data_IF_389705140418
#
_entry.id   IF_389705140418
#
_cell.length_a   1.000
_cell.length_b   1.000
_cell.length_c   1.000
_cell.angle_alpha   90.00
_cell.angle_beta   90.00
_cell.angle_gamma   90.00
#
_symmetry.space_group_name_H-M   'P 1'
#
loop_
_entity.id
_entity.type
_entity.pdbx_description
1 polymer ?
#
# COMPACT_ATOMS: atom_id res chain seq x y z
N UNK A 1 2.52 20.21 -22.44
CA UNK A 1 3.90 18.78 -22.44
C UNK A 1 4.53 19.21 -21.20
N UNK A 2 4.89 17.61 -20.44
CA UNK A 2 5.68 17.76 -19.54
C UNK A 2 6.85 16.85 -19.51
N UNK A 3 7.58 17.09 -18.43
CA UNK A 3 8.92 15.93 -18.34
C UNK A 3 8.15 15.45 -17.29
N UNK A 4 8.34 13.82 -17.00
CA UNK A 4 8.65 13.31 -16.37
C UNK A 4 9.74 13.17 -15.82
N UNK A 5 10.00 13.45 -13.96
CA UNK A 5 10.90 13.42 -13.40
C UNK A 5 10.76 12.13 -12.67
N UNK A 6 12.78 12.00 -11.89
CA UNK A 6 12.88 11.64 -11.17
C UNK A 6 13.40 12.67 -10.18
N UNK A 7 13.00 13.02 -9.00
CA UNK A 7 13.73 14.17 -8.11
C UNK A 7 14.01 14.96 -9.11
N UNK A 8 14.97 15.44 -8.96
CA UNK A 8 15.37 16.49 -10.11
C UNK A 8 15.97 16.50 -11.32
N UNK A 9 16.04 14.81 -11.50
CA UNK A 9 16.61 14.20 -12.87
C UNK A 9 15.07 13.86 -14.42
N UNK A 10 15.46 14.33 -15.02
CA UNK A 10 14.42 14.33 -16.15
C UNK A 10 14.47 12.42 -16.63
N UNK A 11 13.58 12.34 -17.11
CA UNK A 11 13.59 10.71 -17.45
C UNK A 11 12.94 10.57 -18.59
N UNK A 12 11.81 11.52 -19.57
CA UNK A 12 11.58 11.51 -20.36
C UNK A 12 10.75 12.60 -20.95
N UNK A 13 10.65 13.49 -21.64
CA UNK A 13 8.86 14.13 -22.35
C UNK A 13 8.24 13.14 -22.25
N UNK A 14 7.08 13.72 -22.13
CA UNK A 14 6.01 13.33 -22.32
C UNK A 14 4.45 13.70 -22.85
N UNK A 15 3.36 13.60 -23.37
CA UNK A 15 2.36 14.31 -23.69
C UNK A 15 0.75 13.84 -22.75
N UNK A 16 0.09 14.71 -22.01
CA UNK A 16 -0.71 14.34 -21.52
C UNK A 16 -2.04 14.84 -22.06
N UNK A 17 -3.11 14.41 -21.80
CA UNK A 17 -4.31 14.90 -22.41
C UNK A 17 -5.05 14.97 -20.98
N UNK A 18 -5.07 16.78 -20.55
CA UNK A 18 -5.20 17.54 -19.49
C UNK A 18 -7.01 17.36 -19.01
N UNK A 19 -7.83 16.99 -19.80
CA UNK A 19 -9.04 16.40 -19.68
C UNK A 19 -9.02 14.79 -18.95
N UNK A 20 -8.23 13.69 -19.47
CA UNK A 20 -8.37 12.29 -19.08
C UNK A 20 -7.32 12.21 -18.15
N UNK A 21 -6.57 13.26 -17.86
CA UNK A 21 -4.99 12.88 -17.36
C UNK A 21 -4.32 11.61 -17.78
N UNK A 22 -4.58 11.22 -18.93
CA UNK A 22 -3.87 10.10 -19.28
C UNK A 22 -2.38 10.58 -20.81
N UNK A 23 -1.42 9.33 -20.24
CA UNK A 23 -0.38 9.89 -20.82
C UNK A 23 -0.36 9.26 -22.58
N UNK A 24 -0.77 10.63 -23.74
CA UNK A 24 -0.92 10.18 -25.10
C UNK A 24 0.41 9.78 -25.80
N UNK A 25 1.91 10.08 -25.47
CA UNK A 25 2.85 10.52 -26.25
C UNK A 25 4.05 9.88 -25.22
N UNK A 26 4.86 9.15 -25.27
CA UNK A 26 5.98 9.34 -24.41
C UNK A 26 7.95 9.32 -25.27
N UNK A 27 8.34 10.21 -25.55
CA UNK A 27 9.99 10.04 -25.98
C UNK A 27 10.71 9.38 -25.63
N UNK A 28 11.64 8.86 -26.22
CA UNK A 28 12.91 8.52 -26.25
C UNK A 28 13.54 9.29 -24.63
N UNK A 29 13.69 7.91 -23.62
CA UNK A 29 14.06 8.44 -22.30
C UNK A 29 15.11 9.09 -22.55
N UNK A 30 15.67 9.99 -21.64
CA UNK A 30 17.43 11.03 -21.69
C UNK A 30 17.84 9.90 -21.01
N UNK A 31 17.28 9.29 -19.77
CA UNK A 31 18.05 8.66 -18.57
C UNK A 31 16.71 7.50 -18.33
N UNK A 32 17.20 6.50 -19.35
CA UNK A 32 16.39 4.80 -19.41
C UNK A 32 16.57 4.08 -18.28
N UNK A 33 17.46 4.16 -17.15
CA UNK A 33 17.99 3.88 -16.10
C UNK A 33 17.31 4.56 -14.82
N UNK A 34 16.30 5.79 -15.20
CA UNK A 34 15.63 6.25 -14.11
C UNK A 34 13.86 5.79 -14.55
N UNK A 35 13.89 5.42 -15.04
CA UNK A 35 12.20 4.81 -15.79
C UNK A 35 11.82 4.27 -14.65
N UNK A 36 10.62 4.35 -13.73
CA UNK A 36 9.76 3.88 -13.10
C UNK A 36 9.78 2.00 -13.33
N UNK A 37 10.46 1.11 -12.37
CA UNK A 37 10.53 -0.32 -12.63
C UNK A 37 8.84 -0.62 -13.17
N UNK A 38 8.34 -0.47 -12.91
CA UNK A 38 6.75 -0.93 -13.58
C UNK A 38 6.59 -0.64 -15.41
N UNK A 39 7.62 0.59 -15.75
CA UNK A 39 7.11 1.37 -16.58
C UNK A 39 8.53 0.99 -17.75
N UNK A 40 9.39 0.50 -17.33
CA UNK A 40 10.77 0.38 -17.62
C UNK A 40 11.01 -0.51 -19.37
N UNK A 41 9.82 -1.17 -19.31
CA UNK A 41 9.72 -2.16 -20.62
C UNK A 41 9.71 -1.40 -21.91
N UNK A 42 8.81 -0.53 -21.99
CA UNK A 42 8.05 0.05 -23.21
C UNK A 42 7.09 1.47 -22.76
N UNK A 43 6.66 2.51 -24.20
CA UNK A 43 5.61 2.97 -23.62
C UNK A 43 4.45 2.66 -23.32
N UNK A 44 4.24 1.34 -23.65
CA UNK A 44 2.76 1.12 -23.09
C UNK A 44 2.61 0.67 -21.48
N UNK A 45 3.85 0.16 -21.56
CA UNK A 45 4.03 0.30 -19.95
C UNK A 45 3.88 1.11 -18.98
N UNK A 46 4.83 1.95 -19.31
CA UNK A 46 5.04 3.46 -18.72
C UNK A 46 3.55 4.09 -18.68
N UNK A 47 2.79 3.99 -19.74
CA UNK A 47 1.38 4.76 -19.66
C UNK A 47 0.60 3.96 -18.19
N UNK A 48 0.60 2.05 -18.47
CA UNK A 48 -0.23 1.82 -17.61
C UNK A 48 0.42 1.98 -16.62
N UNK A 49 1.68 1.92 -15.53
CA UNK A 49 2.38 2.46 -14.64
C UNK A 49 1.29 3.51 -14.06
N UNK A 50 1.18 4.91 -15.20
CA UNK A 50 1.26 5.75 -14.78
C UNK A 50 -0.48 5.84 -14.22
N UNK A 51 -1.75 4.95 -15.51
CA UNK A 51 -2.83 5.16 -14.83
C UNK A 51 -3.21 4.21 -13.56
N UNK A 52 -2.05 3.50 -13.14
CA UNK A 52 -2.11 2.71 -11.86
C UNK A 52 -1.51 3.52 -10.91
N UNK A 53 -0.74 4.71 -10.69
CA UNK A 53 -0.40 5.39 -9.56
C UNK A 53 -1.86 6.55 -9.51
N UNK A 54 -2.44 7.00 -10.34
CA UNK A 54 -3.93 7.64 -9.83
C UNK A 54 -4.78 7.16 -8.87
N UNK A 55 -5.19 7.66 -7.53
CA UNK A 55 -5.87 6.83 -6.45
C UNK A 55 -7.17 6.36 -7.09
N UNK A 56 -7.64 5.02 -6.53
CA UNK A 56 -8.41 4.18 -7.36
C UNK A 56 -10.15 4.82 -7.32
N UNK A 57 -10.75 4.93 -8.52
CA UNK A 57 -11.85 4.99 -8.36
C UNK A 57 -13.07 4.40 -7.07
N UNK A 58 -12.62 3.26 -6.75
CA UNK A 58 -13.64 2.90 -5.87
C UNK A 58 -12.73 3.03 -4.63
N UNK A 59 -12.43 3.77 -4.41
CA UNK A 59 -11.84 4.24 -2.99
C UNK A 59 -12.28 5.01 -1.97
N UNK A 60 -13.55 4.93 -1.58
CA UNK A 60 -14.21 5.56 -0.18
C UNK A 60 -15.26 6.43 -1.51
N UNK A 61 -15.48 7.53 -1.35
CA UNK A 61 -16.61 8.64 -2.37
C UNK A 61 -15.56 9.27 -3.20
N UNK A 62 -14.16 9.17 -3.71
CA UNK A 62 -13.79 9.30 -4.02
C UNK A 62 -14.27 10.15 -5.90
N UNK A 63 -15.22 9.79 -6.24
CA UNK A 63 -15.66 9.76 -7.25
C UNK A 63 -16.60 11.01 -7.55
N UNK A 64 -17.05 10.61 -6.00
CA UNK A 64 -18.51 12.27 -5.79
C UNK A 64 -17.44 13.25 -5.56
N UNK A 65 -16.76 12.97 -4.65
CA UNK A 65 -15.27 14.79 -4.30
C UNK A 65 -14.97 15.06 -5.13
N UNK A 66 -14.28 14.28 -6.35
CA UNK A 66 -13.90 14.79 -7.50
C UNK A 66 -14.66 15.63 -8.29
N UNK A 67 -16.22 14.79 -8.57
CA UNK A 67 -16.99 15.51 -8.69
C UNK A 67 -17.46 16.69 -8.47
N UNK A 68 -17.37 17.49 -7.25
CA UNK A 68 -17.38 18.16 -6.47
C UNK A 68 -16.51 19.17 -6.31
N UNK A 69 -15.18 18.89 -6.54
CA UNK A 69 -14.18 19.50 -6.97
C UNK A 69 -13.84 19.80 -8.50
N UNK A 70 -15.00 19.35 -9.21
CA UNK A 70 -14.72 20.13 -10.29
C UNK A 70 -13.88 19.51 -11.08
N UNK A 71 -13.69 17.95 -10.96
CA UNK A 71 -12.51 16.93 -11.62
C UNK A 71 -13.00 15.98 -12.36
N UNK A 72 -13.16 15.50 -13.19
CA UNK A 72 -13.81 14.60 -14.31
C UNK A 72 -12.89 13.31 -14.08
N UNK A 73 -11.59 13.04 -13.43
CA UNK A 73 -10.76 11.77 -13.60
C UNK A 73 -9.73 11.14 -12.26
N UNK A 74 -9.73 10.42 -11.47
CA UNK A 74 -8.76 10.31 -10.63
C UNK A 74 -6.87 10.52 -11.29
N UNK A 75 -6.76 10.77 -12.61
CA UNK A 75 -6.00 10.55 -13.44
C UNK A 75 -5.51 12.68 -14.04
N UNK A 76 -6.90 12.85 -14.07
CA UNK A 76 -6.96 14.43 -13.82
C UNK A 76 -6.77 15.28 -12.97
N UNK A 77 -7.56 14.61 -11.73
CA UNK A 77 -6.55 14.97 -10.36
C UNK A 77 -5.37 14.85 -10.14
N UNK A 78 -4.42 13.22 -10.56
CA UNK A 78 -3.05 13.12 -10.54
C UNK A 78 -2.78 14.20 -11.31
N UNK A 79 -3.25 14.27 -12.25
CA UNK A 79 -2.12 15.46 -13.22
C UNK A 79 -1.82 17.08 -12.27
N UNK A 80 -3.22 17.53 -11.86
CA UNK A 80 -3.22 18.47 -10.85
C UNK A 80 -2.27 18.87 -9.52
N UNK A 81 -2.13 17.66 -9.25
CA UNK A 81 -0.82 17.09 -7.93
C UNK A 81 0.39 16.98 -8.72
N UNK A 82 0.57 17.36 -10.02
CA UNK A 82 1.95 16.33 -10.42
C UNK A 82 2.26 15.45 -10.55
N UNK A 83 1.64 14.63 -10.16
CA UNK A 83 1.64 12.87 -9.95
C UNK A 83 2.77 12.96 -8.77
N UNK A 84 2.22 13.76 -7.91
CA UNK A 84 3.34 13.71 -6.85
C UNK A 84 2.71 12.28 -5.16
N UNK A 85 3.68 11.86 -4.93
CA UNK A 85 3.12 10.76 -3.99
C UNK A 85 4.32 10.58 -2.90
N UNK A 86 3.78 10.16 -1.99
CA UNK A 86 4.97 9.72 -0.28
C UNK A 86 5.16 8.03 -0.51
N UNK A 87 5.25 7.60 -1.73
CA UNK A 87 6.19 6.21 -1.94
C UNK A 87 6.44 6.12 -2.77
N UNK A 88 7.17 7.12 -3.56
CA UNK A 88 8.34 7.15 -4.45
C UNK A 88 8.20 8.84 -4.75
N UNK A 89 9.08 9.32 -6.16
CA UNK A 89 10.05 10.00 -5.97
C UNK A 89 9.50 10.34 -7.28
N UNK A 90 9.01 9.87 -8.36
CA UNK A 90 8.54 10.40 -9.74
C UNK A 90 7.33 11.46 -9.56
N UNK A 91 7.78 12.48 -10.59
CA UNK A 91 6.47 13.72 -10.63
C UNK A 91 6.60 14.23 -12.42
N UNK A 92 5.53 15.05 -12.78
CA UNK A 92 5.55 15.53 -13.93
C UNK A 92 5.63 16.84 -13.49
N UNK A 93 6.93 18.09 -14.50
CA UNK A 93 7.32 19.01 -14.12
C UNK A 93 6.44 19.51 -15.73
N UNK A 94 5.58 20.65 -15.70
CA UNK A 94 5.39 21.23 -16.61
C UNK A 94 6.48 21.84 -17.64
N UNK A 95 6.63 21.91 -18.75
CA UNK A 95 7.98 22.11 -19.41
C UNK A 95 8.33 23.79 -19.04
N UNK A 96 6.94 25.01 -18.85
CA UNK A 96 6.54 26.26 -18.56
C UNK A 96 7.06 26.53 -17.71
N UNK A 97 7.49 25.92 -16.32
CA UNK A 97 7.68 25.83 -15.19
C UNK A 97 8.56 26.03 -14.69
N UNK A 98 9.37 26.97 -14.08
CA UNK A 98 10.40 26.56 -13.14
C UNK A 98 10.57 26.07 -11.74
N UNK A 99 10.46 24.76 -11.36
CA UNK A 99 10.01 23.78 -10.49
C UNK A 99 11.19 23.21 -10.10
N UNK A 100 11.67 23.04 -8.77
CA UNK A 100 12.63 21.56 -8.56
C UNK A 100 12.05 21.00 -7.66
N UNK A 101 12.59 19.84 -7.41
CA UNK A 101 12.16 18.70 -6.39
C UNK A 101 12.00 18.98 -4.86
N UNK A 102 13.14 20.56 -4.74
CA UNK A 102 12.82 20.73 -3.48
C UNK A 102 11.79 21.55 -2.98
N UNK A 103 11.37 22.17 -3.97
CA UNK A 103 9.99 23.04 -3.89
C UNK A 103 8.41 22.71 -3.46
N UNK A 104 8.63 21.23 -4.09
CA UNK A 104 7.59 20.29 -4.42
C UNK A 104 6.74 19.01 -3.83
N UNK A 105 8.27 18.39 -3.36
CA UNK A 105 8.01 17.05 -2.95
C UNK A 105 6.92 17.39 -1.52
N UNK A 106 6.38 15.71 -1.25
CA UNK A 106 6.14 15.83 0.14
C UNK A 106 6.54 15.10 1.55
N UNK A 107 7.76 14.55 1.03
CA UNK A 107 8.20 14.25 2.16
C UNK A 107 9.20 15.65 3.14
N UNK A 108 9.47 16.62 2.62
CA UNK A 108 9.85 17.86 3.11
C UNK A 108 9.32 18.97 3.42
N UNK A 109 8.61 19.22 2.21
CA UNK A 109 7.12 20.24 2.19
C UNK A 109 6.11 20.19 3.05
N UNK A 110 5.60 20.99 3.58
CA UNK A 110 4.13 20.98 4.43
C UNK A 110 2.77 20.48 2.90
N UNK A 111 2.00 19.94 3.30
CA UNK A 111 1.22 19.87 2.00
C UNK A 111 -0.54 19.78 3.17
N UNK A 112 -1.34 19.66 2.04
CA UNK A 112 -3.10 19.59 2.46
C UNK A 112 -3.49 18.66 1.96
N UNK A 113 -4.56 17.65 2.88
CA UNK A 113 -4.84 16.65 2.18
C UNK A 113 -6.46 17.19 2.39
N UNK A 114 -7.40 17.77 1.35
CA UNK A 114 -8.51 17.95 1.34
C UNK A 114 -9.33 16.94 0.72
N UNK A 115 -8.94 16.13 -0.28
CA UNK A 115 -9.83 15.30 -0.71
C UNK A 115 -9.30 13.43 0.44
N UNK A 116 -8.72 13.63 1.72
CA UNK A 116 -8.64 12.61 2.60
C UNK A 116 -9.72 13.22 3.53
N UNK A 117 -9.52 14.38 3.98
CA UNK A 117 -10.28 15.14 4.71
C UNK A 117 -12.56 14.42 4.46
N UNK A 118 -12.42 14.94 3.17
CA UNK A 118 -13.59 14.72 2.76
C UNK A 118 -14.32 13.42 2.53
N UNK A 119 -13.16 12.51 2.39
CA UNK A 119 -13.44 10.84 2.64
C UNK A 119 -13.75 10.55 4.04
N UNK A 120 -12.77 10.88 5.29
CA UNK A 120 -13.00 10.64 6.49
C UNK A 120 -14.60 11.54 7.10
N UNK A 121 -15.03 12.17 6.20
CA UNK A 121 -16.07 13.10 6.71
C UNK A 121 -16.17 14.23 7.41
N UNK A 122 -14.81 15.20 6.92
CA UNK A 122 -14.59 16.42 7.62
C UNK A 122 -15.57 17.31 6.61
N UNK A 123 -16.04 18.59 7.19
CA UNK A 123 -16.53 19.50 6.87
C UNK A 123 -15.70 20.45 5.79
N UNK A 124 -16.21 20.31 4.38
CA UNK A 124 -15.37 20.88 3.31
C UNK A 124 -15.63 22.68 3.06
N UNK A 125 -16.29 23.24 3.54
CA UNK A 125 -16.86 24.37 4.02
C UNK A 125 -15.38 25.31 3.88
N UNK A 126 -13.84 24.69 4.59
CA UNK A 126 -12.67 25.61 4.51
C UNK A 126 -11.70 25.07 3.42
N UNK A 127 -12.23 23.85 2.51
CA UNK A 127 -11.35 23.42 1.86
C UNK A 127 -11.53 24.67 0.11
N UNK A 128 -12.77 25.20 -0.08
CA UNK A 128 -12.63 25.83 -1.56
C UNK A 128 -11.37 26.65 -1.38
N UNK A 129 -10.72 27.75 -0.45
CA UNK A 129 -10.13 28.51 -0.42
C UNK A 129 -8.18 27.81 -0.41
N UNK A 130 -8.06 26.60 -0.89
CA UNK A 130 -6.57 26.23 -1.38
C UNK A 130 -5.73 26.76 -2.00
N UNK A 131 -4.64 27.38 -1.58
CA UNK A 131 -3.65 27.82 -2.14
C UNK A 131 -2.93 26.86 -3.45
N UNK A 132 -2.76 27.92 -4.46
CA UNK A 132 -3.07 27.15 -6.21
C UNK A 132 -1.81 26.18 -6.07
N UNK A 133 -0.77 26.42 -4.58
CA UNK A 133 0.34 25.67 -4.76
C UNK A 133 0.35 24.39 -3.87
N UNK A 134 -0.97 24.31 -3.38
CA UNK A 134 -0.69 23.17 -2.11
C UNK A 134 -1.44 21.66 -2.92
N UNK A 135 -0.32 20.90 -2.96
CA UNK A 135 -0.29 19.48 -3.74
C UNK A 135 -1.27 18.54 -2.44
N UNK A 136 -1.96 17.78 -2.94
CA UNK A 136 -2.79 16.64 -1.74
C UNK A 136 -1.83 15.77 -2.29
N UNK A 137 -1.06 14.89 -1.19
CA UNK A 137 -0.78 13.41 -1.10
C UNK A 137 -2.14 12.14 -1.64
N UNK A 138 -3.17 12.78 -1.50
CA UNK A 138 -4.27 11.64 -1.78
C UNK A 138 -4.71 11.27 -3.53
N UNK A 139 -3.94 11.67 -4.44
CA UNK A 139 -4.29 11.72 -5.65
C UNK A 139 -3.33 10.78 -6.22
N UNK A 140 -2.39 10.13 -5.24
CA UNK A 140 -1.48 8.75 -5.68
C UNK A 140 -1.83 8.00 -4.87
N UNK A 141 -2.41 7.88 -3.52
CA UNK A 141 -2.84 7.00 -2.66
C UNK A 141 -3.79 5.85 -3.14
N UNK A 142 -2.81 4.47 -2.99
CA UNK A 142 -3.28 3.10 -3.70
C UNK A 142 -4.44 2.75 -2.76
N UNK A 143 -5.26 1.50 -3.12
CA UNK A 143 -6.32 0.92 -2.32
C UNK A 143 -7.61 1.29 -2.12
N UNK A 144 -8.58 0.42 -1.50
CA UNK A 144 -10.25 0.48 -1.40
C UNK A 144 -11.11 1.60 -0.74
N UNK A 145 -10.03 1.38 0.52
CA UNK A 145 -10.31 2.24 1.94
C UNK A 145 -9.78 3.09 2.00
N UNK A 146 -10.80 4.60 2.81
CA UNK A 146 -10.89 5.50 2.77
C UNK A 146 -9.61 6.10 3.56
N UNK A 147 -8.59 6.84 3.14
CA UNK A 147 -7.28 7.28 3.47
C UNK A 147 -7.10 8.86 3.77
N UNK A 148 -6.24 9.19 4.35
CA UNK A 148 -5.65 10.50 4.71
C UNK A 148 -4.32 10.70 5.06
N UNK A 149 -3.55 11.33 4.20
CA UNK A 149 -2.49 11.69 4.73
C UNK A 149 -2.40 12.73 5.89
N UNK A 150 -1.86 12.81 6.67
CA UNK A 150 -1.26 13.89 7.60
C UNK A 150 0.35 13.68 8.21
N UNK A 151 0.34 15.41 8.75
CA UNK A 151 1.50 15.37 9.36
C UNK A 151 1.42 15.65 10.85
N UNK A 152 1.99 15.08 12.03
CA UNK A 152 1.86 15.09 13.19
C UNK A 152 3.28 15.17 13.83
N UNK A 153 4.13 15.68 14.36
CA UNK A 153 5.13 16.31 14.89
C UNK A 153 6.47 15.98 13.70
N UNK A 154 5.98 16.42 13.32
CA UNK A 154 7.26 16.37 11.47
C UNK A 154 7.10 14.95 10.97
N UNK A 155 6.32 14.31 11.35
CA UNK A 155 5.86 13.29 10.60
C UNK A 155 5.14 12.61 9.85
N UNK A 156 5.29 12.38 8.73
CA UNK A 156 4.22 12.15 7.83
C UNK A 156 3.34 10.69 7.82
N UNK A 157 2.17 10.49 8.48
CA UNK A 157 1.65 9.77 8.78
C UNK A 157 -0.10 9.52 7.99
N UNK A 158 -0.43 7.99 7.46
CA UNK A 158 -1.46 7.59 6.99
C UNK A 158 -2.45 7.12 7.61
N UNK A 159 -3.25 7.69 7.77
CA UNK A 159 -4.91 7.65 8.58
C UNK A 159 -5.91 6.28 7.61
N UNK A 160 -6.11 5.47 7.91
CA UNK A 160 -6.71 4.62 6.75
C UNK A 160 -8.61 4.31 7.58
N UNK A 161 -9.55 4.28 6.82
CA UNK A 161 -11.04 3.82 7.74
C UNK A 161 -11.23 2.79 6.93
N UNK A 162 -12.34 1.97 7.48
CA UNK A 162 -13.14 1.00 7.06
C UNK A 162 -13.97 1.13 5.89
N UNK A 163 -14.11 -0.15 5.54
CA UNK A 163 -15.46 0.02 4.22
C UNK A 163 -16.72 0.39 4.87
N UNK A 164 -16.97 -0.62 6.14
CA UNK A 164 -17.90 -1.09 7.06
C UNK A 164 -18.33 0.39 8.25
N UNK A 165 -19.31 0.19 9.14
CA UNK A 165 -20.11 0.91 10.20
C UNK A 165 -19.00 0.70 11.34
N UNK A 166 -18.23 -1.07 11.15
CA UNK A 166 -17.22 -1.61 12.66
C UNK A 166 -16.09 -0.83 12.28
N UNK A 167 -15.33 -1.37 13.33
CA UNK A 167 -13.84 -1.11 13.30
C UNK A 167 -12.87 -1.99 12.45
N UNK A 168 -13.46 -3.38 12.47
CA UNK A 168 -12.57 -4.53 12.48
C UNK A 168 -11.27 -4.45 11.51
N UNK A 169 -11.27 -3.77 10.61
CA UNK A 169 -10.04 -3.70 9.45
C UNK A 169 -9.37 -3.16 10.18
N UNK A 170 -9.56 -1.65 10.31
CA UNK A 170 -8.16 -0.83 11.62
C UNK A 170 -7.86 -2.10 12.18
N UNK A 171 -8.85 -2.35 13.66
CA UNK A 171 -8.26 -3.33 14.53
C UNK A 171 -7.58 -4.86 14.24
N UNK A 172 -7.53 -5.14 12.92
CA UNK A 172 -7.10 -6.20 12.39
C UNK A 172 -5.41 -5.68 12.05
N UNK A 173 -5.27 -4.47 11.61
CA UNK A 173 -3.78 -3.58 11.61
C UNK A 173 -3.26 -3.82 13.03
N UNK A 174 -3.87 -3.67 14.19
CA UNK A 174 -3.60 -3.66 15.45
C UNK A 174 -3.35 -4.88 16.12
N UNK A 175 -4.29 -5.90 15.65
CA UNK A 175 -3.54 -7.68 15.51
C UNK A 175 -2.35 -7.45 15.34
N UNK A 176 -2.19 -7.58 13.61
CA UNK A 176 -1.07 -7.87 12.80
C UNK A 176 -0.10 -6.69 13.32
N UNK A 177 0.19 -5.88 14.15
CA UNK A 177 0.91 -5.39 14.72
C UNK A 177 1.79 -5.97 15.92
N UNK A 178 0.73 -6.14 17.07
CA UNK A 178 0.98 -6.99 18.14
C UNK A 178 1.81 -8.49 17.75
N UNK A 179 0.97 -9.02 16.83
CA UNK A 179 1.98 -10.46 16.54
C UNK A 179 3.17 -10.08 15.71
N UNK A 180 3.36 -9.45 14.69
CA UNK A 180 4.32 -8.76 14.60
C UNK A 180 5.85 -8.45 15.55
N UNK A 181 5.42 -7.21 16.62
CA UNK A 181 6.08 -7.11 17.62
C UNK A 181 6.38 -8.40 18.54
N UNK A 182 5.60 -9.23 19.35
CA UNK A 182 5.78 -10.54 20.09
C UNK A 182 7.03 -11.16 19.00
N UNK A 183 6.76 -11.43 17.37
CA UNK A 183 7.75 -11.79 16.79
C UNK A 183 9.16 -11.40 16.84
N UNK A 184 8.90 -10.11 16.69
CA UNK A 184 10.45 -9.29 16.58
C UNK A 184 11.49 -10.03 15.57
N UNK A 185 10.68 -10.50 14.45
CA UNK A 185 12.00 -10.69 13.34
C UNK A 185 12.35 -10.60 12.13
N UNK A 186 10.91 -9.49 11.85
CA UNK A 186 11.13 -8.96 10.53
C UNK A 186 10.39 -7.43 10.24
N UNK A 187 10.93 -6.66 9.81
CA UNK A 187 10.60 -5.17 10.16
C UNK A 187 8.69 -5.25 9.22
N UNK A 188 8.12 -4.17 9.96
CA UNK A 188 6.62 -4.04 10.21
C UNK A 188 6.21 -3.02 10.21
N UNK A 189 5.30 -2.42 9.49
CA UNK A 189 4.50 -0.90 10.16
C UNK A 189 3.90 -1.08 11.68
N UNK A 190 4.13 -0.29 12.58
CA UNK A 190 3.46 -0.05 14.04
C UNK A 190 1.94 1.01 13.11
N UNK A 191 0.57 0.38 13.63
CA UNK A 191 -0.30 0.76 13.79
C UNK A 191 -0.82 1.11 15.10
N UNK A 192 -1.41 2.61 14.97
CA UNK A 192 -2.16 2.49 16.40
C UNK A 192 -4.01 2.95 15.83
N UNK A 193 -4.60 3.25 17.12
CA UNK A 193 -6.06 3.51 16.81
C UNK A 193 -5.71 4.74 17.45
N UNK A 194 -6.85 5.78 16.32
CA UNK A 194 -7.03 7.13 15.82
C UNK A 194 -8.88 6.94 16.16
N UNK A 195 -9.37 7.75 17.05
CA UNK A 195 -10.76 8.35 16.80
C UNK A 195 -11.17 9.71 17.03
N UNK A 196 -11.66 10.46 16.41
CA UNK A 196 -12.46 11.79 16.23
C UNK A 196 -13.14 11.93 16.67
N UNK A 197 -14.44 11.33 16.95
CA UNK A 197 -15.24 11.29 17.81
C UNK A 197 -15.57 10.06 18.39
N UNK A 198 -16.80 9.76 19.49
CA UNK A 198 -17.66 9.03 19.77
C UNK A 198 -18.38 8.22 18.78
N UNK A 199 -18.92 8.76 18.10
CA UNK A 199 -19.85 8.25 17.10
C UNK A 199 -19.54 7.57 15.62
N UNK A 200 -18.17 7.39 15.21
CA UNK A 200 -17.34 7.35 14.12
C UNK A 200 -16.88 6.16 14.81
N UNK A 201 -16.23 5.26 13.31
CA UNK A 201 -15.83 4.23 13.48
C UNK A 201 -14.20 4.48 14.29
N UNK A 202 -13.81 3.09 14.88
CA UNK A 202 -12.10 3.57 15.02
C UNK A 202 -11.38 3.14 13.64
N UNK A 203 -10.41 4.44 13.62
CA UNK A 203 -9.48 4.26 12.58
C UNK A 203 -7.73 3.65 13.10
N UNK A 204 -7.48 3.36 12.09
CA UNK A 204 -6.10 3.11 12.23
C UNK A 204 -5.20 4.56 11.58
N UNK A 205 -4.03 4.42 11.87
CA UNK A 205 -2.90 5.50 11.86
C UNK A 205 -1.35 4.67 12.32
N UNK A 206 -0.64 4.84 10.84
CA UNK A 206 0.71 4.38 11.06
C UNK A 206 1.78 6.15 10.19
N UNK A 207 3.11 5.57 11.00
CA UNK A 207 3.99 6.80 10.19
C UNK A 207 4.42 6.33 9.25
N UNK A 208 4.85 6.83 8.07
CA UNK A 208 5.26 6.67 6.40
C UNK A 208 6.78 5.96 6.68
N UNK A 209 7.04 4.92 6.20
CA UNK A 209 8.04 3.97 6.09
C UNK A 209 8.54 4.72 5.00
N UNK A 210 8.64 5.09 4.08
CA UNK A 210 9.39 5.87 2.80
C UNK A 210 9.44 7.46 3.08
N UNK A 211 10.71 8.05 2.94
CA UNK A 211 11.27 9.12 3.38
C UNK A 211 11.94 9.80 2.06
N UNK A 212 12.41 10.97 2.14
CA UNK A 212 13.72 11.64 0.95
C UNK A 212 14.58 10.88 -0.08
N UNK A 213 14.47 9.79 0.97
CA UNK A 213 16.02 8.61 0.38
C UNK A 213 15.37 7.12 0.47
N UNK A 214 14.46 7.22 0.37
CA UNK A 214 14.15 6.01 0.62
C UNK A 214 12.40 5.65 -0.37
N UNK A 215 12.35 4.92 -1.36
CA UNK A 215 10.89 4.64 -1.75
C UNK A 215 10.64 3.35 -2.12
N UNK A 216 9.27 3.19 -2.03
CA UNK A 216 8.46 1.90 -2.11
C UNK A 216 8.43 1.59 -3.41
N UNK A 217 9.18 0.46 -4.25
CA UNK A 217 9.13 -0.49 -5.12
C UNK A 217 8.11 -1.18 -4.75
N UNK A 218 6.60 -1.21 -5.34
CA UNK A 218 5.81 -2.54 -5.07
C UNK A 218 5.68 -3.74 -6.11
N UNK A 219 5.96 -5.37 -5.30
CA UNK A 219 6.36 -6.51 -5.80
C UNK A 219 5.57 -6.63 -7.12
N UNK A 220 4.63 -5.52 -7.64
CA UNK A 220 3.89 -5.67 -9.21
C UNK A 220 4.71 -5.01 -10.12
N UNK A 221 5.26 -4.39 -9.53
CA UNK A 221 6.60 -3.10 -11.02
C UNK A 221 7.70 -4.20 -10.48
N UNK A 222 8.18 -4.94 -9.87
CA UNK A 222 9.35 -6.02 -9.77
C UNK A 222 8.86 -6.91 -10.75
N UNK A 223 7.92 -8.00 -10.98
CA UNK A 223 7.86 -9.01 -11.92
C UNK A 223 7.26 -8.28 -12.98
N UNK A 224 6.60 -7.06 -12.88
CA UNK A 224 6.43 -6.75 -14.56
C UNK A 224 7.72 -5.71 -14.94
N UNK A 225 8.65 -5.57 -14.30
CA UNK A 225 10.20 -5.15 -15.03
C UNK A 225 10.76 -5.56 -15.84
N UNK A 226 10.53 -7.25 -15.94
CA UNK A 226 11.32 -8.44 -16.59
C UNK A 226 9.71 -9.31 -17.65
N UNK A 227 10.18 -9.69 -18.15
CA UNK A 227 9.52 -10.76 -19.12
C UNK A 227 9.69 -12.31 -17.97
N UNK A 228 8.84 -12.80 -17.37
CA UNK A 228 8.80 -14.10 -16.65
C UNK A 228 8.62 -14.98 -17.74
N UNK A 229 9.29 -15.94 -17.18
CA UNK A 229 9.46 -17.43 -17.95
C UNK A 229 8.40 -18.18 -17.62
N UNK A 230 7.44 -18.91 -18.43
CA UNK A 230 6.61 -19.19 -18.05
C UNK A 230 6.53 -20.82 -17.14
N UNK A 231 7.85 -21.37 -17.40
CA UNK A 231 7.77 -22.59 -16.52
C UNK A 231 8.40 -21.99 -15.06
N UNK A 232 8.62 -20.84 -14.99
CA UNK A 232 8.78 -20.21 -13.24
C UNK A 232 7.83 -19.45 -12.17
N UNK A 233 7.14 -19.72 -11.38
CA UNK A 233 6.38 -19.34 -10.77
C UNK A 233 6.74 -17.43 -10.48
N UNK A 234 5.58 -16.72 -9.83
CA UNK A 234 5.74 -15.56 -10.05
C UNK A 234 6.24 -14.84 -8.73
N UNK A 235 6.71 -16.11 -7.34
CA UNK A 235 7.12 -16.16 -6.51
C UNK A 235 9.00 -16.52 -6.67
N UNK A 236 8.71 -17.18 -6.71
CA UNK A 236 10.57 -17.53 -7.79
C UNK A 236 11.06 -16.17 -8.98
N UNK A 237 9.64 -15.77 -9.28
CA UNK A 237 10.23 -14.58 -10.73
C UNK A 237 10.81 -13.00 -9.85
N UNK A 238 9.94 -12.97 -8.90
CA UNK A 238 10.05 -12.23 -7.87
C UNK A 238 11.46 -11.63 -7.16
N UNK A 239 11.56 -13.11 -6.51
CA UNK A 239 12.94 -13.55 -5.75
C UNK A 239 14.20 -13.25 -6.70
N UNK A 240 13.78 -13.60 -8.18
CA UNK A 240 15.04 -13.72 -8.78
C UNK A 240 15.34 -12.21 -9.53
N UNK A 241 14.35 -11.25 -9.78
CA UNK A 241 14.65 -10.12 -9.62
C UNK A 241 15.29 -9.37 -8.48
N UNK A 242 14.81 -9.24 -7.45
CA UNK A 242 15.37 -8.91 -6.69
C UNK A 242 16.86 -9.12 -6.23
N UNK A 243 17.03 -10.63 -6.56
CA UNK A 243 18.34 -10.94 -6.93
C UNK A 243 19.43 -10.06 -7.65
N UNK A 244 18.66 -9.92 -9.07
CA UNK A 244 19.46 -9.59 -10.00
C UNK A 244 19.47 -7.92 -9.44
N UNK A 245 19.03 -7.41 -8.55
CA UNK A 245 19.15 -5.79 -7.94
C UNK A 245 20.18 -5.63 -6.85
N UNK A 246 20.54 -7.20 -6.61
CA UNK A 246 21.47 -6.96 -5.10
C UNK A 246 21.32 -7.35 -4.02
N UNK A 247 19.78 -7.79 -3.75
CA UNK A 247 19.33 -8.48 -2.69
C UNK A 247 20.20 -9.84 -2.69
N UNK A 248 20.38 -10.31 -1.25
CA UNK A 248 20.38 -11.52 -0.74
C UNK A 248 19.18 -12.46 -1.42
N UNK A 249 19.70 -13.93 -1.82
CA UNK A 249 18.18 -14.53 -1.93
C UNK A 249 17.60 -14.98 -0.85
N UNK A 250 18.20 -15.67 0.48
CA UNK A 250 18.10 -16.32 1.34
C UNK A 250 17.09 -14.89 2.47
N UNK A 251 17.68 -13.58 2.33
CA UNK A 251 17.07 -12.64 3.30
C UNK A 251 15.84 -12.31 2.52
N UNK A 252 15.32 -12.51 1.29
CA UNK A 252 14.29 -12.09 0.31
C UNK A 252 13.21 -13.24 0.56
N UNK A 253 13.43 -14.94 0.37
CA UNK A 253 13.18 -15.97 1.39
C UNK A 253 12.63 -16.10 2.23
N UNK A 254 13.47 -15.52 3.84
CA UNK A 254 13.32 -15.82 5.20
C UNK A 254 12.00 -14.61 5.29
N UNK A 255 12.10 -13.62 4.45
CA UNK A 255 10.94 -12.64 4.72
C UNK A 255 9.89 -13.33 4.12
N UNK A 256 9.64 -13.80 3.03
CA UNK A 256 8.59 -13.85 2.20
C UNK A 256 7.66 -15.23 3.36
N UNK A 257 8.80 -16.13 3.39
CA UNK A 257 7.80 -16.97 4.02
C UNK A 257 7.70 -16.54 5.41
N UNK A 258 8.24 -15.77 6.12
CA UNK A 258 7.88 -14.93 7.30
C UNK A 258 6.05 -14.48 6.99
N UNK A 259 6.48 -13.87 6.13
CA UNK A 259 4.95 -13.40 5.48
C UNK A 259 4.18 -14.42 5.35
N UNK A 260 4.15 -15.15 4.61
CA UNK A 260 3.54 -16.21 4.05
C UNK A 260 2.73 -16.78 5.49
N UNK A 261 3.32 -17.20 6.56
CA UNK A 261 3.37 -17.50 7.63
C UNK A 261 2.17 -16.83 8.70
N UNK A 262 2.86 -15.46 8.95
CA UNK A 262 1.76 -14.98 9.80
C UNK A 262 0.40 -14.22 8.97
N UNK A 263 0.44 -14.52 7.32
CA UNK A 263 -0.59 -13.84 6.63
C UNK A 263 -1.77 -14.84 6.89
N UNK A 264 -1.09 -16.44 6.98
CA UNK A 264 -1.59 -17.50 6.94
C UNK A 264 -2.76 -17.27 8.45
N UNK A 265 -2.02 -17.13 9.23
CA UNK A 265 -2.59 -17.26 10.62
C UNK A 265 -3.23 -16.25 10.72
N UNK A 266 -3.04 -15.33 10.46
CA UNK A 266 -3.91 -13.90 10.58
C UNK A 266 -5.16 -14.51 9.42
N UNK A 267 -5.12 -15.05 8.59
CA UNK A 267 -6.24 -15.39 7.38
C UNK A 267 -6.21 -13.81 6.81
N UNK A 268 -5.11 -13.65 6.26
CA UNK A 268 -4.82 -12.11 5.29
C UNK A 268 -5.20 -12.69 4.02
N UNK A 269 -6.54 -12.19 3.45
CA UNK A 269 -6.91 -12.54 2.06
C UNK A 269 -6.63 -11.56 0.85
N UNK A 270 -5.84 -10.43 1.16
CA UNK A 270 -5.38 -9.69 0.20
C UNK A 270 -4.12 -9.01 0.31
N UNK A 271 -3.04 -10.31 0.35
CA UNK A 271 -1.57 -9.95 0.10
C UNK A 271 -1.37 -9.79 -1.26
N UNK A 272 -2.40 -8.89 -2.13
CA UNK A 272 -1.82 -8.71 -3.46
C UNK A 272 -0.05 -8.31 -3.88
N UNK A 273 0.49 -8.45 -4.90
CA UNK A 273 1.45 -7.73 -5.61
C UNK A 273 1.98 -6.46 -5.43
N UNK A 274 0.69 -5.48 -4.92
CA UNK A 274 0.75 -4.06 -4.00
C UNK A 274 1.00 -3.68 -2.75
N UNK A 275 0.38 -5.13 -2.05
CA UNK A 275 0.95 -4.90 -0.36
C UNK A 275 1.83 -5.19 0.21
N UNK A 276 3.07 -5.38 -0.66
CA UNK A 276 4.68 -5.77 -0.80
C UNK A 276 5.40 -5.41 -1.44
N UNK A 277 6.72 -5.19 -1.09
CA UNK A 277 8.26 -5.08 -2.24
C UNK A 277 8.90 -4.79 -1.79
N UNK A 278 9.71 -3.97 -1.94
CA UNK A 278 11.44 -3.77 -1.97
C UNK A 278 11.71 -2.16 -1.25
N UNK A 279 12.29 -1.47 -0.35
CA UNK A 279 12.75 -0.24 -0.03
C UNK A 279 14.00 -0.09 -1.37
N UNK A 280 13.59 0.95 -1.83
CA UNK A 280 14.94 1.30 -3.33
C UNK A 280 15.53 2.50 -2.71
N UNK A 281 16.93 2.79 -2.36
CA UNK A 281 17.45 3.95 -2.12
C UNK A 281 17.06 4.96 -3.56
N UNK A 282 17.00 6.30 -3.15
CA UNK A 282 16.39 7.32 -5.03
C UNK A 282 17.52 7.80 -5.16
N UNK A 283 18.91 7.72 -4.53
CA UNK A 283 19.87 8.09 -5.48
C UNK A 283 20.84 7.06 -6.37
N UNK A 284 21.50 5.76 -5.99
CA UNK A 284 21.47 4.79 -5.79
C UNK A 284 20.92 3.60 -6.99
N UNK A 285 19.82 4.28 -7.07
CA UNK A 285 18.89 2.84 -7.59
C UNK A 285 18.81 1.74 -6.77
N UNK A 286 19.66 1.51 -6.20
CA UNK A 286 19.67 -0.05 -5.22
C UNK A 286 18.64 -0.49 -4.64
N UNK A 287 18.25 -1.41 -4.76
CA UNK A 287 17.08 -1.96 -3.78
C UNK A 287 18.04 -2.31 -2.06
N UNK A 288 17.57 -1.71 -1.16
CA UNK A 288 17.65 -2.17 0.41
C UNK A 288 17.80 -2.90 0.78
N UNK A 289 16.13 -3.49 1.02
CA UNK A 289 15.42 -4.46 1.85
C UNK A 289 14.24 -4.92 1.42
N UNK A 290 13.98 -5.59 1.68
CA UNK A 290 11.96 -5.97 1.93
C UNK A 290 11.48 -4.48 2.46
N UNK A 291 10.35 -4.41 1.97
CA UNK A 291 9.39 -3.04 2.21
C UNK A 291 9.26 -3.87 3.73
N UNK A 292 8.71 -3.08 4.76
CA UNK A 292 8.27 -3.59 6.02
C UNK A 292 6.74 -3.94 5.74
N UNK A 293 6.31 -4.99 6.89
CA UNK A 293 5.28 -5.58 6.57
C UNK A 293 3.72 -4.72 6.31
N UNK A 294 3.08 -4.42 5.76
CA UNK A 294 2.36 -3.21 5.95
C UNK A 294 1.22 -3.76 5.07
N UNK A 295 -0.15 -3.33 5.55
CA UNK A 295 -1.95 -3.77 4.83
C UNK A 295 -2.50 -5.10 4.70
N UNK A 296 -2.34 -5.62 6.52
CA UNK A 296 -3.02 -6.26 6.94
C UNK A 296 -4.45 -6.33 7.45
N UNK A 297 -5.50 -5.32 6.67
CA UNK A 297 -6.63 -4.97 7.41
C UNK A 297 -7.63 -6.12 6.92
N UNK A 298 -7.40 -6.83 6.17
CA UNK A 298 -8.06 -7.81 4.93
C UNK A 298 -8.06 -9.09 5.69
N UNK A 299 -7.81 -9.36 7.02
CA UNK A 299 -7.72 -10.01 8.24
C UNK A 299 -8.58 -10.55 9.05
N UNK A 300 -8.48 -12.00 9.45
CA UNK A 300 -9.30 -12.26 10.87
C UNK A 300 -10.64 -12.69 10.25
N UNK A 301 -11.05 -12.78 8.86
CA UNK A 301 -12.33 -13.46 8.72
C UNK A 301 -13.34 -12.32 8.38
N UNK A 302 -12.66 -11.09 8.07
CA UNK A 302 -13.66 -9.87 8.44
C UNK A 302 -15.00 -9.43 7.01
N UNK A 303 -14.90 -10.57 5.84
CA UNK A 303 -15.76 -10.51 5.30
C UNK A 303 -16.83 -11.42 5.39
N UNK A 304 -16.47 -12.40 5.72
CA UNK A 304 -17.40 -13.53 6.26
C UNK A 304 -16.64 -14.23 7.92
N UNK A 305 -17.60 -13.52 8.94
CA UNK A 305 -17.21 -13.51 10.46
C UNK A 305 -17.83 -14.53 11.09
N UNK A 306 -19.16 -15.59 10.02
CA UNK A 306 -18.87 -16.37 10.48
C UNK A 306 -18.19 -17.55 10.15
N UNK A 307 -18.13 -18.66 11.73
CA UNK A 307 -17.37 -19.69 11.80
C UNK A 307 -17.33 -20.81 10.66
N UNK A 308 -16.08 -20.42 9.63
CA UNK A 308 -16.07 -21.45 8.88
C UNK A 308 -15.81 -22.87 9.32
N UNK A 309 -16.54 -23.58 8.51
CA UNK A 309 -15.95 -25.14 9.01
C UNK A 309 -14.52 -25.93 8.81
N UNK A 310 -13.99 -26.83 9.61
CA UNK A 310 -12.49 -27.09 9.54
C UNK A 310 -12.07 -27.06 7.80
N UNK A 311 -13.23 -27.75 6.67
CA UNK A 311 -12.93 -27.72 5.25
C UNK A 311 -12.92 -26.29 4.69
N UNK A 312 -13.49 -25.60 5.61
CA UNK A 312 -13.89 -24.42 4.78
C UNK A 312 -11.95 -23.56 4.64
N UNK A 313 -11.67 -23.99 6.01
CA UNK A 313 -9.90 -22.93 6.38
C UNK A 313 -9.51 -23.81 5.62
N UNK A 314 -9.34 -24.93 4.95
CA UNK A 314 -8.45 -25.06 4.11
C UNK A 314 -8.31 -24.85 2.80
N UNK A 315 -9.55 -23.86 2.36
CA UNK A 315 -9.81 -23.88 1.10
C UNK A 315 -10.61 -22.20 0.72
N UNK A 316 -9.51 -21.45 1.81
CA UNK A 316 -9.53 -19.97 1.34
C UNK A 316 -9.30 -19.35 0.45
N UNK A 317 -10.10 -18.60 -0.74
CA UNK A 317 -8.89 -17.75 -1.48
C UNK A 317 -8.22 -17.19 -1.04
N UNK A 318 -7.53 -16.18 -1.60
CA UNK A 318 -6.63 -15.55 -1.51
C UNK A 318 -6.08 -14.67 -2.87
N UNK A 319 -5.87 -13.41 -2.45
CA UNK A 319 -5.58 -12.56 -3.54
C UNK A 319 -3.37 -12.61 -3.31
N UNK A 320 -2.91 -13.23 -4.23
CA UNK A 320 -1.19 -13.25 -3.81
C UNK A 320 -0.65 -14.32 -4.60
N UNK A 321 0.49 -14.66 -4.77
CA UNK A 321 1.19 -15.42 -5.40
C UNK A 321 0.15 -16.92 -6.21
N UNK A 322 -0.77 -17.54 -5.46
CA UNK A 322 -1.39 -18.22 -5.18
C UNK A 322 -3.19 -18.19 -4.83
N UNK A 323 -4.00 -18.64 -5.41
CA UNK A 323 -4.90 -18.47 -5.24
C UNK A 323 -5.73 -19.28 -4.33
N UNK A 324 -4.95 -20.12 -3.10
CA UNK A 324 -5.76 -20.83 -2.20
C UNK A 324 -4.40 -20.53 -1.02
N UNK A 325 -4.84 -19.77 0.13
CA UNK A 325 -3.95 -19.67 1.16
C UNK A 325 -3.08 -21.09 1.30
N UNK A 326 -3.69 -22.29 1.20
CA UNK A 326 -2.66 -23.62 1.90
C UNK A 326 -1.65 -24.15 0.83
N UNK A 327 -1.82 -23.26 -0.49
CA UNK A 327 -1.01 -23.34 -1.83
C UNK A 327 0.32 -22.40 -1.37
N UNK A 328 0.30 -21.50 -0.82
CA UNK A 328 1.29 -20.43 -0.49
C UNK A 328 2.01 -21.15 0.59
N UNK A 329 1.81 -22.29 1.39
CA UNK A 329 2.71 -23.21 2.52
C UNK A 329 3.50 -23.72 1.58
N UNK A 330 3.40 -23.88 0.20
CA UNK A 330 4.45 -25.00 0.13
C UNK A 330 5.59 -24.01 -0.45
N UNK A 331 5.55 -22.69 -0.37
CA UNK A 331 7.10 -21.71 -0.76
C UNK A 331 7.45 -21.93 0.91
N UNK A 332 6.94 -22.22 1.86
CA UNK A 332 7.58 -21.93 3.40
C UNK A 332 8.27 -23.49 3.50
N UNK A 333 9.90 -23.04 4.13
CA UNK A 333 10.72 -23.73 4.10
C UNK A 333 10.96 -24.21 5.46
N UNK A 334 11.09 -22.88 6.28
CA UNK A 334 11.02 -23.23 7.30
C UNK A 334 9.92 -22.88 8.49
N UNK A 335 9.21 -23.73 8.94
CA UNK A 335 8.17 -23.19 9.60
C UNK A 335 8.40 -22.81 10.84
N UNK A 336 9.96 -22.66 11.59
CA UNK A 336 10.27 -21.65 12.69
C UNK A 336 10.44 -20.00 12.63
N UNK A 337 10.31 -19.53 11.14
CA UNK A 337 10.16 -18.77 10.85
C UNK A 337 9.23 -17.57 11.87
N UNK A 338 8.14 -18.53 12.04
CA UNK A 338 7.08 -17.96 13.34
C UNK A 338 7.27 -19.05 14.76
N UNK A 339 7.29 -17.93 15.66
CA UNK A 339 7.27 -19.22 17.09
C UNK A 339 5.67 -18.96 17.26
N UNK A 340 5.01 -20.12 17.31
CA UNK A 340 3.95 -20.21 18.09
C UNK A 340 3.91 -19.90 19.26
N UNK A 341 4.65 -19.54 20.07
CA UNK A 341 4.57 -19.67 21.30
C UNK A 341 4.36 -18.29 21.85
N UNK A 342 4.77 -17.55 20.77
CA UNK A 342 4.93 -15.90 21.05
C UNK A 342 3.83 -15.04 20.07
N UNK A 343 2.62 -15.82 19.88
CA UNK A 343 1.56 -15.62 19.61
C UNK A 343 0.82 -15.01 20.16
N UNK A 344 -0.16 -13.98 19.60
CA UNK A 344 -1.18 -13.01 20.64
C UNK A 344 -2.28 -14.15 20.82
N UNK A 345 -2.29 -13.71 22.75
CA UNK A 345 -3.57 -14.95 22.79
C UNK A 345 -5.07 -14.85 22.40
N UNK A 346 -5.88 -15.65 22.44
CA UNK A 346 -7.24 -14.60 22.73
C UNK A 346 -7.86 -13.95 23.14
N UNK A 347 -7.46 -13.86 24.13
CA UNK A 347 -8.01 -12.98 25.40
C UNK A 347 -7.46 -11.50 25.05
N UNK A 348 -5.89 -11.19 24.44
CA UNK A 348 -5.06 -10.05 24.12
C UNK A 348 -5.96 -9.88 22.67
N UNK A 349 -6.41 -10.65 21.49
CA UNK A 349 -7.14 -10.31 20.99
C UNK A 349 -8.34 -9.79 21.14
N UNK A 350 -9.06 -10.77 22.01
CA UNK A 350 -10.29 -10.23 22.52
C UNK A 350 -10.43 -8.93 22.90
N UNK A 351 -9.53 -8.09 23.85
CA UNK A 351 -9.52 -6.63 24.32
C UNK A 351 -8.88 -5.79 23.41
N UNK A 352 -8.37 -5.92 21.86
CA UNK A 352 -8.47 -5.40 21.01
C UNK A 352 -9.46 -4.83 20.56
N UNK A 353 -10.64 -5.86 20.00
CA UNK A 353 -11.71 -6.23 19.17
C UNK A 353 -13.17 -5.04 19.94
N UNK A 354 -12.98 -5.62 21.38
CA UNK A 354 -14.08 -5.15 22.43
C UNK A 354 -13.80 -3.74 22.36
N UNK A 355 -12.82 -2.58 21.95
CA UNK A 355 -13.02 -1.78 21.64
C UNK A 355 -14.00 -1.11 20.96
N UNK A 356 -14.89 -2.03 19.81
CA UNK A 356 -15.65 -1.63 19.19
C UNK A 356 -16.78 -2.82 19.55
N UNK A 357 -17.81 -2.14 20.33
CA UNK A 357 -18.66 -3.29 20.37
C UNK A 357 -19.78 -3.87 19.20
N UNK A 358 -19.66 -3.24 17.90
CA UNK A 358 -20.04 -3.25 16.84
C UNK A 358 -19.47 -4.62 15.91
N UNK A 359 -18.19 -5.25 16.57
CA UNK A 359 -17.67 -6.35 15.55
C UNK A 359 -18.42 -7.45 16.24
N UNK A 360 -18.70 -8.07 14.86
CA UNK A 360 -19.66 -8.92 14.53
C UNK A 360 -19.15 -10.34 15.26
N UNK A 361 -19.64 -11.55 15.76
CA UNK A 361 -19.44 -12.48 15.90
C UNK A 361 -18.00 -13.14 16.52
N UNK A 362 -17.41 -11.98 17.19
CA UNK A 362 -15.94 -12.06 18.04
C UNK A 362 -15.41 -13.86 18.34
N UNK A 363 -16.50 -14.28 19.21
CA UNK A 363 -15.96 -15.49 19.42
C UNK A 363 -15.64 -16.84 18.30
N UNK A 364 -16.48 -16.07 17.13
CA UNK A 364 -16.14 -16.96 16.02
C UNK A 364 -15.06 -16.43 15.23
N UNK A 365 -14.47 -15.62 15.38
CA UNK A 365 -13.34 -14.86 14.47
C UNK A 365 -11.99 -15.17 16.10
N UNK A 366 -12.12 -15.42 17.08
CA UNK A 366 -11.33 -16.28 17.91
C UNK A 366 -10.52 -17.99 18.03
N UNK A 367 -12.26 -18.02 17.67
CA UNK A 367 -11.83 -19.75 17.10
C UNK A 367 -11.42 -19.64 16.18
N UNK A 368 -11.70 -19.21 14.94
CA UNK A 368 -11.07 -19.41 13.84
C UNK A 368 -9.59 -19.03 13.63
N UNK A 369 -9.17 -18.23 14.28
CA UNK A 369 -7.83 -17.76 14.77
C UNK A 369 -6.82 -18.61 15.57
N UNK A 370 -7.56 -19.52 16.38
CA UNK A 370 -7.03 -20.66 17.25
C UNK A 370 -6.87 -22.27 16.18
N UNK A 371 -8.14 -21.94 15.18
CA UNK A 371 -7.62 -23.12 14.45
C UNK A 371 -6.88 -22.84 13.01
N UNK A 372 -6.86 -21.82 13.02
CA UNK A 372 -5.85 -22.01 11.52
C UNK A 372 -3.64 -22.03 12.59
N UNK A 373 -4.46 -21.83 13.95
CA UNK A 373 -2.53 -22.08 14.52
C UNK A 373 -2.70 -23.88 14.41
N UNK A 374 -3.80 -24.29 14.51
CA UNK A 374 -3.92 -25.84 14.63
C UNK A 374 -3.71 -26.21 13.29
N UNK A 375 -3.81 -25.68 12.61
CA UNK A 375 -3.25 -26.08 10.75
C UNK A 375 -2.00 -25.95 10.19
N UNK A 376 -0.85 -25.43 10.95
CA UNK A 376 0.40 -25.44 11.16
C UNK A 376 1.38 -26.53 11.25
#
# INVERSE_FOLDING_TARGET
MYSLMHRDEPVCAITIDTVSGAIMRVSRPVNPELLPLGGCIDSAALKKWWQHRAVPIGQGKIQRILEQLGITTPQEYLVRNLGLSLTDHYWIKPLDMELGWGDINLFTNDFRDPVGDMQLGQDVNEILELPANAFSPSSSVQGELKKKWIITDGKRCLIKGNHGSNSQESLNEIVATLLHKKQGKQPFVTYNTIRFDNTQPIYCVCESFTSDELELIPAIDIVDSKKKNNAVSYYEHFIAVCVAHGMAEEAVRSFLEYQILTDFILTNTDRHLNNFGVLRNTKTLEFVSMAPIFDSGNSMFWQNPKLPKRDDLTKIDVNSFRRKEMQLLVYVTDKSAVDLSLLPTCDELREIYEKDPLIPCLDSILLGYQKKIELL
#
